data_IF_990639154669
#
_entry.id   IF_990639154669
#
_cell.length_a   1.000
_cell.length_b   1.000
_cell.length_c   1.000
_cell.angle_alpha   90.00
_cell.angle_beta   90.00
_cell.angle_gamma   90.00
#
_symmetry.space_group_name_H-M   'P 1'
#
loop_
_entity.id
_entity.type
_entity.pdbx_description
1 polymer ?
#
# COMPACT_ATOMS: atom_id res chain seq x y z
N UNK A 1 -13.42 18.78 -30.64
CA UNK A 1 -14.56 18.48 -31.30
C UNK A 1 -15.51 17.09 -31.67
N UNK A 2 -14.72 16.15 -32.04
CA UNK A 2 -14.55 15.11 -31.45
C UNK A 2 -14.89 14.37 -30.16
N UNK A 3 -14.27 14.41 -29.53
CA UNK A 3 -14.13 14.07 -28.05
C UNK A 3 -15.47 14.59 -27.27
N UNK A 4 -15.94 15.80 -27.69
CA UNK A 4 -17.49 16.30 -27.26
C UNK A 4 -18.51 15.69 -28.28
N UNK A 5 -18.53 15.80 -29.31
CA UNK A 5 -19.56 14.30 -29.91
C UNK A 5 -19.91 13.36 -29.24
N UNK A 6 -18.77 12.79 -28.76
CA UNK A 6 -18.78 11.43 -28.11
C UNK A 6 -19.18 11.64 -26.93
N UNK A 7 -19.96 12.52 -26.03
CA UNK A 7 -20.48 12.73 -25.04
C UNK A 7 -21.78 12.99 -25.33
N UNK A 8 -22.40 13.59 -26.10
CA UNK A 8 -23.59 13.28 -26.80
C UNK A 8 -24.62 12.47 -26.45
N UNK A 9 -25.81 12.63 -26.39
CA UNK A 9 -26.83 11.35 -25.91
C UNK A 9 -27.44 10.46 -27.31
N UNK A 10 -26.52 10.92 -28.40
CA UNK A 10 -26.63 10.05 -29.73
C UNK A 10 -26.02 8.77 -30.16
N UNK A 11 -26.49 8.07 -30.33
CA UNK A 11 -25.65 6.95 -30.53
C UNK A 11 -24.53 6.33 -31.24
N UNK A 12 -25.51 7.09 -32.77
CA UNK A 12 -24.93 7.27 -34.22
C UNK A 12 -23.96 8.36 -34.38
N UNK A 13 -23.92 9.19 -33.41
CA UNK A 13 -23.05 10.42 -33.60
C UNK A 13 -21.89 9.71 -32.85
N UNK A 14 -21.94 8.89 -31.57
CA UNK A 14 -20.88 8.57 -30.53
C UNK A 14 -20.19 7.69 -31.86
N UNK A 15 -20.85 7.48 -32.83
CA UNK A 15 -19.87 5.65 -33.37
C UNK A 15 -19.71 6.79 -34.57
N UNK A 16 -20.14 7.75 -35.24
CA UNK A 16 -19.31 8.24 -36.24
C UNK A 16 -17.80 8.97 -35.70
N UNK A 17 -18.49 9.30 -34.40
CA UNK A 17 -17.24 10.00 -33.85
C UNK A 17 -15.95 9.27 -33.42
N UNK A 18 -16.17 8.56 -32.91
CA UNK A 18 -14.86 7.09 -32.86
C UNK A 18 -14.49 6.62 -34.21
N UNK A 19 -15.19 6.39 -34.95
CA UNK A 19 -14.46 5.75 -36.35
C UNK A 19 -13.91 7.24 -37.16
N UNK A 20 -13.82 8.29 -36.84
CA UNK A 20 -13.31 9.45 -37.19
C UNK A 20 -11.99 9.72 -36.91
N UNK A 21 -12.16 9.10 -35.30
CA UNK A 21 -10.78 9.42 -34.14
C UNK A 21 -9.80 8.08 -34.77
N UNK A 22 -10.50 6.65 -35.03
CA UNK A 22 -9.16 6.04 -35.54
C UNK A 22 -8.87 5.91 -37.31
N UNK A 23 -9.87 6.58 -37.69
CA UNK A 23 -9.22 7.01 -39.13
C UNK A 23 -8.02 7.88 -39.22
N UNK A 24 -8.32 9.09 -38.13
CA UNK A 24 -7.23 9.90 -37.93
C UNK A 24 -5.92 9.75 -37.54
N UNK A 25 -5.82 9.05 -36.46
CA UNK A 25 -4.97 8.43 -35.85
C UNK A 25 -4.11 7.14 -37.11
N UNK A 26 -4.75 6.44 -37.40
CA UNK A 26 -4.49 6.04 -39.16
C UNK A 26 -3.34 6.73 -39.83
N UNK A 27 -4.38 8.17 -40.13
CA UNK A 27 -3.52 8.97 -41.37
C UNK A 27 -2.39 9.39 -40.36
N UNK A 28 -2.73 9.93 -39.32
CA UNK A 28 -1.37 10.22 -38.68
C UNK A 28 -0.16 9.33 -38.61
N UNK A 29 0.00 8.30 -37.78
CA UNK A 29 0.41 7.25 -38.44
C UNK A 29 1.61 7.37 -39.80
N UNK A 30 -0.10 7.03 -40.96
CA UNK A 30 0.62 6.92 -42.06
C UNK A 30 1.43 8.19 -42.94
N UNK A 31 1.32 9.43 -42.40
CA UNK A 31 1.96 10.80 -42.80
C UNK A 31 3.14 11.14 -41.72
N UNK A 32 3.12 9.83 -40.26
CA UNK A 32 4.78 10.10 -39.91
C UNK A 32 4.34 11.28 -38.71
N UNK A 33 3.61 12.07 -38.47
CA UNK A 33 3.20 12.61 -37.55
C UNK A 33 4.19 12.96 -36.30
N UNK A 34 4.54 13.71 -35.96
CA UNK A 34 5.60 13.48 -34.71
C UNK A 34 4.78 13.16 -33.30
N UNK A 35 5.26 12.21 -32.55
CA UNK A 35 4.86 11.75 -31.01
C UNK A 35 4.21 13.25 -30.62
N UNK A 36 4.72 14.40 -30.34
CA UNK A 36 4.71 15.61 -29.68
C UNK A 36 3.45 16.09 -29.90
N UNK A 37 2.84 16.27 -31.52
CA UNK A 37 2.33 16.88 -31.80
C UNK A 37 1.23 16.17 -31.50
N UNK A 38 1.02 14.92 -31.81
CA UNK A 38 -0.43 14.22 -31.54
C UNK A 38 -0.83 14.37 -30.31
N UNK A 39 0.48 13.92 -28.95
CA UNK A 39 0.04 14.54 -27.84
C UNK A 39 -0.89 15.49 -27.37
N UNK A 40 0.00 16.80 -27.97
CA UNK A 40 -1.02 17.87 -28.40
C UNK A 40 -2.45 17.94 -28.76
N UNK A 41 -2.27 17.30 -29.71
CA UNK A 41 -4.02 17.13 -30.51
C UNK A 41 -4.95 16.39 -29.90
N UNK A 42 -4.48 15.05 -28.87
CA UNK A 42 -4.99 14.41 -28.29
C UNK A 42 -5.63 15.05 -26.68
N UNK A 43 -5.07 16.75 -26.68
CA UNK A 43 -5.44 17.58 -25.63
C UNK A 43 -4.53 17.10 -24.24
N UNK A 44 -3.45 16.05 -24.48
CA UNK A 44 -2.92 15.65 -23.56
C UNK A 44 -2.23 16.96 -22.60
N UNK A 45 -1.63 17.67 -23.41
CA UNK A 45 -0.77 19.12 -22.82
C UNK A 45 -1.79 20.26 -21.65
N UNK A 46 -2.98 19.91 -21.69
CA UNK A 46 -3.87 20.68 -20.98
C UNK A 46 -4.89 19.99 -19.97
N UNK A 47 -4.67 18.38 -20.09
CA UNK A 47 -5.15 17.95 -19.31
C UNK A 47 -4.30 16.66 -18.44
N UNK A 48 -3.36 16.90 -18.88
CA UNK A 48 -2.01 15.60 -18.48
C UNK A 48 -2.38 14.85 -17.13
N UNK A 49 -2.99 15.15 -16.44
CA UNK A 49 -3.36 14.77 -15.16
C UNK A 49 -4.20 13.71 -14.88
N UNK A 50 -5.42 13.84 -16.09
CA UNK A 50 -6.25 12.91 -16.82
C UNK A 50 -6.16 11.80 -17.83
N UNK A 51 -4.80 11.70 -18.37
CA UNK A 51 -4.18 11.23 -19.07
C UNK A 51 -4.53 9.38 -18.72
N UNK A 52 -4.59 9.09 -18.34
CA UNK A 52 -4.65 7.63 -17.84
C UNK A 52 -6.07 7.18 -17.88
N UNK A 53 -6.72 7.71 -17.64
CA UNK A 53 -8.69 8.14 -17.42
C UNK A 53 -8.77 8.46 -18.79
N UNK A 54 -8.03 8.72 -19.89
CA UNK A 54 -8.59 9.62 -20.70
C UNK A 54 -9.25 8.45 -21.96
N UNK A 55 -10.50 8.75 -22.87
CA UNK A 55 -10.19 7.95 -24.18
C UNK A 55 -8.82 8.22 -24.91
N UNK A 56 -8.72 9.23 -25.11
CA UNK A 56 -8.11 9.44 -26.11
C UNK A 56 -6.66 8.90 -25.95
N UNK A 57 -5.79 7.78 -24.85
CA UNK A 57 -5.14 7.46 -24.90
C UNK A 57 -5.54 5.86 -25.81
N UNK A 58 -6.62 5.83 -25.57
CA UNK A 58 -6.47 4.63 -27.04
C UNK A 58 -6.15 5.11 -28.44
N UNK A 59 -6.35 5.97 -28.84
CA UNK A 59 -6.34 6.30 -29.74
C UNK A 59 -5.11 6.86 -30.29
N UNK A 60 -4.26 7.57 -29.31
CA UNK A 60 -2.38 7.04 -29.07
C UNK A 60 -1.89 5.69 -29.28
N UNK A 61 -2.15 5.04 -28.96
CA UNK A 61 -1.90 3.50 -28.81
C UNK A 61 -1.90 3.21 -30.40
N UNK A 62 -3.41 3.30 -30.71
CA UNK A 62 -4.03 3.09 -32.54
C UNK A 62 -2.62 4.03 -33.23
N UNK A 63 -2.69 4.67 -33.33
CA UNK A 63 -1.40 5.78 -33.36
C UNK A 63 -0.01 4.77 -33.92
N UNK A 64 0.69 4.48 -32.47
CA UNK A 64 1.62 3.95 -31.84
C UNK A 64 2.05 3.08 -32.80
N UNK A 65 1.34 1.74 -32.38
CA UNK A 65 1.08 0.47 -33.04
C UNK A 65 1.27 0.57 -34.54
N UNK A 66 0.64 1.91 -35.15
CA UNK A 66 0.37 1.88 -36.62
C UNK A 66 1.25 2.46 -37.02
N UNK A 67 2.55 3.28 -37.22
CA UNK A 67 3.71 3.70 -37.42
C UNK A 67 4.79 3.05 -37.66
N UNK A 68 4.18 1.38 -37.86
CA UNK A 68 5.81 0.53 -38.11
C UNK A 68 6.94 1.00 -37.32
N UNK A 69 7.38 1.60 -36.43
CA UNK A 69 8.56 1.92 -35.82
C UNK A 69 8.72 1.17 -35.38
N UNK A 70 7.82 -0.49 -34.95
CA UNK A 70 7.88 -1.37 -33.43
C UNK A 70 8.27 -0.41 -32.48
N UNK A 71 8.25 0.83 -31.74
CA UNK A 71 8.21 1.05 -30.59
C UNK A 71 6.94 0.94 -29.73
N UNK A 72 7.12 0.36 -28.38
CA UNK A 72 5.95 0.38 -27.39
C UNK A 72 5.14 1.65 -27.15
N UNK A 73 3.81 1.63 -27.22
CA UNK A 73 2.97 3.09 -26.99
C UNK A 73 2.97 3.35 -25.51
N UNK A 74 3.67 2.48 -24.56
CA UNK A 74 4.07 3.28 -23.27
C UNK A 74 5.18 3.69 -23.08
N UNK A 75 6.01 3.03 -23.42
CA UNK A 75 7.63 3.33 -22.93
C UNK A 75 7.96 4.96 -23.79
N UNK A 76 7.07 4.89 -25.39
CA UNK A 76 7.18 6.20 -26.19
C UNK A 76 6.49 7.48 -25.31
N UNK A 77 5.35 7.17 -24.92
CA UNK A 77 4.41 7.73 -23.94
C UNK A 77 5.33 8.39 -22.96
N UNK A 78 5.89 7.28 -21.69
CA UNK A 78 6.92 8.04 -20.55
C UNK A 78 7.66 8.94 -21.29
N UNK A 79 8.55 8.78 -22.58
CA UNK A 79 9.04 9.48 -22.61
C UNK A 79 9.29 10.57 -23.10
N UNK A 80 7.79 10.70 -23.79
CA UNK A 80 7.34 12.03 -24.03
C UNK A 80 6.66 12.79 -22.88
N UNK A 81 6.27 12.09 -21.91
CA UNK A 81 5.82 12.97 -20.86
C UNK A 81 7.26 13.19 -19.90
N UNK A 82 7.98 12.56 -19.73
CA UNK A 82 9.49 12.85 -19.26
C UNK A 82 10.35 13.66 -19.50
N UNK A 83 10.19 14.15 -21.17
CA UNK A 83 10.71 15.50 -21.49
C UNK A 83 9.92 16.55 -21.30
N UNK A 84 8.71 16.37 -20.84
CA UNK A 84 8.06 17.91 -20.78
C UNK A 84 7.49 17.94 -19.61
N UNK A 85 7.32 16.82 -18.57
CA UNK A 85 6.81 17.25 -17.39
C UNK A 85 7.83 16.94 -16.29
N UNK A 86 7.76 17.89 -15.09
CA UNK A 86 8.60 17.07 -13.92
C UNK A 86 8.25 16.08 -13.43
N UNK A 87 9.03 15.35 -12.99
CA UNK A 87 9.04 13.83 -12.24
C UNK A 87 7.37 13.85 -11.04
N UNK A 88 7.19 15.28 -10.40
CA UNK A 88 6.38 14.93 -9.59
C UNK A 88 4.87 15.71 -10.64
N UNK A 89 5.36 15.97 -11.03
CA UNK A 89 3.79 16.28 -12.35
C UNK A 89 3.51 14.37 -12.34
N UNK A 90 4.57 13.80 -13.03
CA UNK A 90 3.93 12.57 -13.57
C UNK A 90 3.40 11.64 -12.10
N UNK A 91 4.17 12.08 -10.78
CA UNK A 91 3.57 11.42 -9.67
C UNK A 91 2.26 11.60 -9.74
N UNK A 92 1.90 13.02 -10.03
CA UNK A 92 0.09 13.41 -9.89
C UNK A 92 -0.49 12.67 -10.62
N UNK A 93 -0.32 12.02 -11.51
CA UNK A 93 -0.88 11.37 -13.11
C UNK A 93 -1.09 10.23 -11.95
N UNK A 94 -0.24 9.40 -11.71
CA UNK A 94 -0.66 8.44 -10.93
C UNK A 94 -1.08 8.70 -9.91
N UNK A 95 -1.27 9.12 -8.94
CA UNK A 95 -2.34 9.83 -7.24
C UNK A 95 -3.47 9.68 -8.04
N UNK A 96 -3.74 10.44 -9.13
CA UNK A 96 -5.30 10.61 -9.81
C UNK A 96 -5.68 9.56 -10.59
N UNK A 97 -4.86 8.54 -11.24
CA UNK A 97 -5.14 7.65 -11.83
C UNK A 97 -6.00 6.61 -10.87
N UNK A 98 -5.26 6.27 -9.48
CA UNK A 98 -5.31 5.80 -8.66
C UNK A 98 -6.63 6.17 -7.81
N UNK A 99 -6.95 7.20 -7.29
CA UNK A 99 -7.85 7.67 -6.66
C UNK A 99 -9.35 7.78 -7.49
N UNK A 100 -9.62 8.02 -8.26
CA UNK A 100 -10.48 7.86 -9.83
C UNK A 100 -11.65 6.92 -9.59
N UNK A 101 -10.88 5.41 -8.84
CA UNK A 101 -11.64 4.42 -8.91
C UNK A 101 -10.99 3.59 -10.40
N UNK A 102 -9.34 3.70 -10.20
CA UNK A 102 -9.06 2.97 -11.47
C UNK A 102 -9.00 3.12 -12.52
N UNK A 103 -8.19 3.56 -13.45
CA UNK A 103 -8.57 3.32 -14.83
C UNK A 103 -9.67 2.29 -15.37
N UNK A 104 -10.49 2.66 -16.15
CA UNK A 104 -11.32 1.72 -16.45
C UNK A 104 -10.93 0.42 -17.24
N UNK A 105 -9.64 0.64 -17.33
CA UNK A 105 -8.44 -0.58 -17.72
C UNK A 105 -7.20 -0.96 -17.01
N UNK A 106 -7.51 -1.54 -15.91
CA UNK A 106 -6.37 -1.88 -15.10
C UNK A 106 -4.73 -2.13 -15.83
N UNK A 107 -5.29 -2.90 -17.03
CA UNK A 107 -3.97 -3.10 -17.73
C UNK A 107 -3.13 -2.18 -18.31
N UNK A 108 -3.90 -0.81 -18.87
CA UNK A 108 -3.40 0.11 -19.46
C UNK A 108 -2.70 1.27 -18.31
N UNK A 109 -3.17 0.97 -16.79
CA UNK A 109 -2.74 1.46 -16.13
C UNK A 109 -1.12 0.49 -15.71
N UNK A 110 -1.40 -0.71 -15.78
CA UNK A 110 -0.45 -1.59 -14.89
C UNK A 110 1.16 -1.03 -16.59
N UNK A 111 0.70 -1.56 -17.66
CA UNK A 111 1.56 -1.10 -18.36
C UNK A 111 2.51 0.52 -18.46
N UNK A 112 1.89 1.28 -18.11
CA UNK A 112 2.18 3.25 -18.17
C UNK A 112 3.27 2.50 -17.07
N UNK A 113 2.56 2.05 -15.74
CA UNK A 113 3.72 2.00 -14.83
C UNK A 113 4.71 1.08 -14.99
N UNK A 114 4.97 -0.13 -15.76
CA UNK A 114 5.39 -0.94 -15.79
C UNK A 114 6.75 0.30 -16.43
N UNK A 115 6.39 1.25 -17.97
CA UNK A 115 7.23 1.53 -18.70
C UNK A 115 7.99 2.79 -18.06
N UNK A 116 6.96 3.46 -17.18
CA UNK A 116 7.83 4.22 -16.22
C UNK A 116 8.88 3.76 -15.63
N UNK A 117 8.66 2.81 -14.58
CA UNK A 117 9.80 2.03 -13.40
C UNK A 117 10.79 1.62 -14.63
N UNK A 118 10.67 1.06 -15.98
CA UNK A 118 11.60 0.86 -16.87
C UNK A 118 12.63 2.34 -17.15
N UNK A 119 11.88 2.66 -17.14
CA UNK A 119 12.59 4.46 -17.85
C UNK A 119 13.49 4.73 -16.78
N UNK A 120 12.60 4.84 -15.18
CA UNK A 120 13.33 5.26 -14.50
C UNK A 120 14.35 4.54 -13.72
N UNK A 121 15.18 2.93 -14.17
CA UNK A 121 15.86 2.10 -14.11
C UNK A 121 17.16 2.39 -14.94
N UNK A 122 16.84 2.41 -16.32
CA UNK A 122 17.39 2.93 -17.34
C UNK A 122 18.08 4.77 -16.87
N UNK A 123 17.79 5.33 -16.36
CA UNK A 123 17.82 6.45 -15.72
C UNK A 123 17.97 6.51 -13.81
N UNK A 124 18.59 5.63 -13.23
CA UNK A 124 18.68 5.36 -12.28
C UNK A 124 18.18 6.82 -10.83
N UNK A 125 16.88 6.84 -10.88
CA UNK A 125 16.22 7.60 -9.75
C UNK A 125 16.77 6.55 -8.14
N UNK A 126 17.23 7.21 -7.11
CA UNK A 126 16.85 6.69 -5.96
C UNK A 126 15.90 6.53 -5.37
N UNK A 127 15.57 5.53 -4.69
CA UNK A 127 14.33 4.95 -4.24
C UNK A 127 13.79 6.58 -2.96
N UNK A 128 14.82 7.14 -2.73
CA UNK A 128 14.23 8.60 -1.68
C UNK A 128 13.58 9.41 -3.04
N UNK A 129 14.32 9.44 -4.14
CA UNK A 129 13.76 10.18 -5.05
C UNK A 129 12.23 9.86 -5.30
N UNK A 130 11.93 8.72 -5.76
CA UNK A 130 10.87 8.16 -6.35
C UNK A 130 9.83 7.91 -5.33
N UNK A 131 10.05 7.79 -3.83
CA UNK A 131 9.11 8.02 -2.88
C UNK A 131 8.71 9.57 -2.79
N UNK A 132 9.52 10.39 -3.15
CA UNK A 132 8.61 12.10 -3.16
C UNK A 132 7.85 12.22 -4.20
N UNK A 133 8.10 11.52 -5.26
CA UNK A 133 7.68 11.44 -6.27
C UNK A 133 6.01 11.15 -6.54
N UNK A 134 6.06 9.93 -5.94
CA UNK A 134 4.43 9.13 -5.68
C UNK A 134 4.26 10.34 -4.40
N UNK A 135 4.62 11.10 -3.90
CA UNK A 135 3.92 12.07 -2.92
C UNK A 135 3.61 11.17 -1.78
N UNK A 136 4.32 10.07 -1.41
CA UNK A 136 3.86 9.43 0.13
C UNK A 136 4.43 10.19 1.14
N UNK A 137 5.64 11.12 1.11
CA UNK A 137 5.26 11.99 1.89
C UNK A 137 4.45 12.86 2.63
N UNK A 138 3.80 13.19 1.51
CA UNK A 138 2.31 14.08 1.22
C UNK A 138 1.48 13.76 1.42
N UNK A 139 0.90 12.36 1.98
CA UNK A 139 -0.36 12.38 2.86
C UNK A 139 -0.32 12.03 3.95
N UNK A 140 -1.18 11.87 4.77
CA UNK A 140 -1.00 12.16 6.60
C UNK A 140 -0.85 11.01 6.83
N UNK A 141 -0.89 9.98 6.53
CA UNK A 141 0.27 8.48 6.60
C UNK A 141 0.42 7.77 5.34
N UNK A 142 1.39 8.12 5.62
CA UNK A 142 2.39 7.07 4.52
C UNK A 142 2.18 5.97 3.80
N UNK A 143 1.53 4.90 4.87
CA UNK A 143 0.93 3.77 4.94
C UNK A 143 -0.15 3.54 3.95
N UNK A 144 -0.89 4.61 4.14
CA UNK A 144 -2.47 4.30 3.30
C UNK A 144 -1.91 5.15 1.63
N UNK A 145 -0.64 5.27 1.51
CA UNK A 145 -0.46 6.10 0.24
C UNK A 145 -0.97 4.60 -0.90
N UNK A 146 -1.56 5.30 -2.14
CA UNK A 146 -1.96 4.19 -2.63
C UNK A 146 -1.22 3.75 -3.89
N UNK A 147 0.14 4.53 -3.91
CA UNK A 147 1.28 4.09 -4.70
C UNK A 147 2.76 3.61 -4.02
N UNK A 148 1.98 3.27 -2.72
CA UNK A 148 3.32 2.55 -1.43
C UNK A 148 3.78 1.28 -2.28
N UNK A 149 3.23 0.49 -2.22
CA UNK A 149 3.21 -0.86 -2.93
C UNK A 149 4.23 -1.11 -4.05
N UNK A 150 3.61 0.04 -5.37
CA UNK A 150 4.29 0.04 -6.09
C UNK A 150 6.12 0.91 -5.75
N UNK A 151 6.17 1.46 -5.12
CA UNK A 151 7.31 2.43 -5.29
C UNK A 151 8.30 0.77 -3.87
N UNK A 152 7.83 0.56 -3.32
CA UNK A 152 8.48 -0.95 -2.68
C UNK A 152 9.00 -1.49 -3.28
N UNK A 153 7.81 -2.03 -4.65
CA UNK A 153 8.79 -2.98 -5.64
C UNK A 153 9.31 -2.09 -6.29
N UNK A 154 9.78 -0.80 -6.55
CA UNK A 154 10.62 -0.33 -7.29
C UNK A 154 11.87 -0.50 -6.77
N UNK A 155 12.07 0.11 -5.06
CA UNK A 155 12.81 -0.29 -4.20
C UNK A 155 13.74 -1.98 -4.13
N UNK A 156 12.62 -2.65 -4.03
CA UNK A 156 12.98 -4.37 -4.28
C UNK A 156 13.68 -4.30 -5.31
N UNK A 157 13.26 -3.99 -6.39
CA UNK A 157 14.10 -4.23 -8.00
C UNK A 157 15.38 -3.22 -7.99
N UNK A 158 15.78 -2.20 -6.81
CA UNK A 158 16.98 -2.07 -7.18
C UNK A 158 17.75 -2.13 -5.97
N UNK A 159 17.41 -3.27 -5.24
CA UNK A 159 17.94 -4.28 -4.24
C UNK A 159 18.32 -3.35 -3.08
N UNK A 160 17.07 -2.34 -3.09
CA UNK A 160 17.37 -1.44 -1.25
C UNK A 160 15.91 -2.38 -0.63
N UNK A 161 16.22 -2.19 0.70
CA UNK A 161 15.02 -2.61 1.31
C UNK A 161 14.15 -1.44 1.87
N UNK A 162 12.78 -1.77 1.48
CA UNK A 162 11.69 -0.47 1.77
C UNK A 162 10.83 -0.24 2.70
N UNK A 163 11.45 -1.80 3.19
CA UNK A 163 10.57 -1.52 4.57
C UNK A 163 11.27 -0.96 5.38
N UNK A 164 12.78 -1.28 5.67
CA UNK A 164 13.72 -0.70 6.60
C UNK A 164 13.35 1.06 6.19
N UNK A 165 13.78 1.42 5.08
CA UNK A 165 13.37 2.85 4.35
C UNK A 165 11.64 3.33 5.10
N UNK A 166 11.06 3.22 4.58
CA UNK A 166 9.54 3.50 5.36
C UNK A 166 9.49 3.50 7.04
N UNK A 167 10.35 2.71 7.97
CA UNK A 167 9.80 2.55 8.62
C UNK A 167 10.84 3.32 9.54
N UNK A 168 12.37 3.93 9.13
CA UNK A 168 12.78 5.15 9.39
C UNK A 168 12.26 6.63 9.37
N UNK A 169 11.59 6.79 8.05
CA UNK A 169 10.58 7.70 7.87
C UNK A 169 9.45 7.92 8.78
N UNK A 170 8.92 6.96 8.95
CA UNK A 170 7.76 6.99 10.33
C UNK A 170 8.32 7.28 11.59
N UNK A 171 9.28 6.89 11.62
CA UNK A 171 9.99 6.81 13.39
C UNK A 171 9.95 8.43 13.43
N UNK A 172 11.25 9.16 11.80
CA UNK A 172 11.02 10.66 12.17
C UNK A 172 10.25 11.31 11.84
N UNK A 173 9.13 10.24 11.80
CA UNK A 173 7.78 11.65 11.65
C UNK A 173 7.27 12.16 12.78
N UNK A 174 7.02 10.60 13.32
CA UNK A 174 6.59 10.47 14.64
C UNK A 174 7.38 11.21 15.77
N UNK A 175 8.88 11.05 14.96
CA UNK A 175 9.88 11.67 17.00
C UNK A 175 9.40 13.17 17.56
N UNK A 176 8.63 13.55 17.26
CA UNK A 176 8.42 14.85 18.29
C UNK A 176 6.98 15.05 19.00
N UNK A 177 6.43 13.61 18.79
CA UNK A 177 5.22 13.61 19.64
C UNK A 177 5.82 12.58 20.99
N UNK A 178 5.02 12.85 21.80
CA UNK A 178 5.18 12.27 23.20
C UNK A 178 4.86 11.27 23.00
N UNK A 179 3.96 10.55 22.45
CA UNK A 179 3.59 9.55 22.24
C UNK A 179 4.30 8.51 21.23
N UNK A 180 5.30 9.16 20.16
CA UNK A 180 5.57 8.61 19.28
C UNK A 180 5.49 7.20 18.89
N UNK A 181 6.18 6.09 19.55
CA UNK A 181 5.93 4.75 19.79
C UNK A 181 5.11 4.32 19.48
N UNK A 182 4.01 4.46 20.46
CA UNK A 182 2.21 4.06 20.34
C UNK A 182 1.58 4.53 18.89
N UNK A 183 1.96 5.70 18.16
CA UNK A 183 1.58 6.50 16.96
C UNK A 183 1.89 5.42 16.01
N UNK A 184 3.24 5.37 16.19
CA UNK A 184 3.75 4.86 14.89
C UNK A 184 3.25 3.17 15.02
N UNK A 185 3.21 2.50 16.46
CA UNK A 185 2.69 1.29 16.41
C UNK A 185 0.95 1.23 15.97
N UNK A 186 0.71 2.42 16.10
CA UNK A 186 -1.13 2.23 15.76
C UNK A 186 -1.13 1.80 13.91
N UNK A 187 -0.28 2.98 13.61
CA UNK A 187 -0.20 3.31 11.72
C UNK A 187 0.32 1.69 11.47
N UNK A 188 1.36 1.53 11.71
CA UNK A 188 1.55 0.13 11.12
C UNK A 188 0.42 -1.38 11.98
N UNK A 189 0.12 -1.46 12.53
CA UNK A 189 -1.04 -2.23 12.62
C UNK A 189 -2.16 -2.33 12.32
N UNK A 190 -3.03 -0.77 12.33
CA UNK A 190 -4.15 -0.24 11.16
C UNK A 190 -3.60 -0.52 9.44
N UNK A 191 -2.75 -0.70 9.26
CA UNK A 191 -2.10 -1.05 7.94
C UNK A 191 -2.12 -2.34 7.82
N UNK A 192 -1.42 -3.01 8.89
CA UNK A 192 -1.65 -4.78 8.61
C UNK A 192 -3.08 -5.04 9.17
N UNK A 193 -4.02 -4.46 9.56
CA UNK A 193 -5.39 -5.18 9.86
C UNK A 193 -5.76 -4.70 8.34
N UNK A 194 -5.59 -3.60 7.67
CA UNK A 194 -6.54 -3.30 6.21
C UNK A 194 -5.70 -4.59 5.24
N UNK A 195 -4.61 -4.51 5.57
CA UNK A 195 -3.82 -5.25 4.26
C UNK A 195 -3.41 -6.73 5.17
N UNK A 196 -4.12 -7.66 5.93
CA UNK A 196 -3.66 -8.89 6.35
C UNK A 196 -2.38 -10.05 5.77
N UNK A 197 -2.66 -10.20 4.59
CA UNK A 197 -1.82 -11.01 3.94
C UNK A 197 -0.70 -10.40 3.15
N UNK A 198 -0.58 -9.22 2.83
CA UNK A 198 0.27 -8.46 1.69
C UNK A 198 1.56 -8.61 2.93
N UNK A 199 2.45 -9.12 2.66
CA UNK A 199 4.16 -9.48 3.10
C UNK A 199 4.86 -7.93 3.24
N UNK A 200 4.38 -7.02 2.44
CA UNK A 200 5.01 -5.66 2.80
C UNK A 200 4.43 -5.09 4.48
N UNK A 201 3.58 -5.37 4.11
CA UNK A 201 2.66 -5.03 5.95
C UNK A 201 2.97 -6.11 6.66
N UNK A 202 2.88 -7.28 6.63
CA UNK A 202 3.49 -8.31 8.10
C UNK A 202 5.08 -7.81 8.24
N UNK A 203 5.98 -7.62 7.08
CA UNK A 203 7.48 -7.29 7.30
C UNK A 203 7.34 -5.97 8.02
N UNK A 204 6.43 -4.83 8.17
CA UNK A 204 6.65 -3.51 8.59
C UNK A 204 6.36 -4.13 10.14
N UNK A 205 5.11 -4.80 10.27
CA UNK A 205 5.28 -5.68 11.98
C UNK A 205 6.52 -5.84 12.49
N UNK A 206 6.80 -7.24 11.84
CA UNK A 206 7.94 -7.55 12.13
C UNK A 206 9.06 -6.91 12.37
N UNK A 207 9.52 -6.05 11.07
CA UNK A 207 10.28 -4.32 11.82
C UNK A 207 9.64 -4.09 13.44
N UNK A 208 8.99 -3.45 13.41
CA UNK A 208 8.33 -3.04 14.58
C UNK A 208 8.79 -3.62 15.88
N UNK A 209 8.15 -5.36 15.30
CA UNK A 209 9.07 -6.25 17.18
C UNK A 209 10.28 -6.00 17.00
N UNK A 210 11.03 -6.45 15.90
CA UNK A 210 12.46 -6.42 16.19
C UNK A 210 12.99 -5.28 16.69
N UNK A 211 12.55 -3.85 16.71
CA UNK A 211 12.91 -2.63 16.84
C UNK A 211 12.88 -2.67 18.40
N UNK A 212 11.61 -3.09 18.84
CA UNK A 212 11.13 -3.02 20.51
C UNK A 212 12.12 -4.04 21.02
N UNK A 213 12.80 -5.19 20.49
CA UNK A 213 13.65 -5.90 21.05
C UNK A 213 14.74 -5.63 21.12
N UNK A 214 15.23 -5.24 19.85
CA UNK A 214 16.62 -4.26 20.12
C UNK A 214 16.62 -2.73 20.85
N UNK A 215 15.98 -2.40 21.42
CA UNK A 215 15.75 -1.41 22.29
C UNK A 215 15.19 -1.67 24.07
N UNK A 216 15.33 -3.43 23.95
CA UNK A 216 15.19 -3.91 24.98
C UNK A 216 13.83 -3.71 26.22
N UNK A 217 12.54 -3.04 25.11
CA UNK A 217 11.00 -3.16 25.71
C UNK A 217 10.92 -4.60 26.58
N UNK A 218 10.34 -4.25 27.65
CA UNK A 218 9.76 -5.79 28.28
C UNK A 218 7.91 -5.42 27.70
N UNK A 219 7.83 -6.69 28.08
CA UNK A 219 6.22 -7.58 27.96
C UNK A 219 4.72 -6.21 28.30
N UNK A 220 5.14 -5.60 29.49
CA UNK A 220 4.62 -4.65 29.95
C UNK A 220 4.63 -3.12 29.63
N UNK A 221 5.65 -2.47 29.34
CA UNK A 221 5.78 -1.56 28.72
C UNK A 221 5.15 -1.90 27.05
N UNK A 222 5.43 -2.02 26.51
CA UNK A 222 4.88 -2.82 25.31
C UNK A 222 2.98 -2.70 25.11
N UNK A 223 2.72 -3.52 26.48
CA UNK A 223 1.50 -3.79 26.88
C UNK A 223 0.76 -2.13 26.91
N UNK A 224 1.16 -1.69 27.32
CA UNK A 224 0.72 -0.19 28.38
C UNK A 224 1.07 0.58 26.91
N UNK A 225 1.93 1.28 25.84
CA UNK A 225 2.42 1.66 24.53
C UNK A 225 1.21 1.42 23.81
N UNK A 226 1.11 -0.27 23.81
CA UNK A 226 -0.23 -0.35 22.81
C UNK A 226 -1.65 -0.07 23.48
N UNK A 227 -1.58 0.86 24.10
CA UNK A 227 -2.85 1.00 25.22
C UNK A 227 -3.98 0.07 25.82
N UNK A 228 -3.74 -1.60 25.68
CA UNK A 228 -3.99 -2.19 26.30
C UNK A 228 -4.48 -2.04 27.73
N UNK A 229 -3.55 -1.60 28.53
CA UNK A 229 -3.81 -1.02 30.31
C UNK A 229 -4.89 -0.26 30.10
N UNK A 230 -5.78 0.27 29.19
CA UNK A 230 -6.46 1.16 29.34
C UNK A 230 -7.82 1.41 28.91
N UNK A 231 -7.94 0.13 28.62
CA UNK A 231 -8.77 -1.03 27.71
C UNK A 231 -10.43 -1.53 28.94
N UNK A 232 -11.26 -0.52 29.10
CA UNK A 232 -12.54 -1.59 29.96
C UNK A 232 -13.35 -2.71 29.54
N UNK A 233 -12.92 -2.50 27.90
CA UNK A 233 -13.54 -3.93 27.56
C UNK A 233 -12.53 -4.94 26.75
N UNK A 234 -13.46 -5.35 25.78
CA UNK A 234 -12.33 -6.99 25.37
C UNK A 234 -11.18 -6.59 24.96
N UNK A 235 -10.36 -6.49 25.41
CA UNK A 235 -8.56 -6.41 24.99
C UNK A 235 -8.33 -7.59 23.78
N UNK A 236 -8.82 -8.96 23.99
CA UNK A 236 -9.05 -9.88 22.97
C UNK A 236 -9.52 -9.37 21.75
N UNK A 237 -10.35 -8.40 21.40
CA UNK A 237 -11.10 -8.32 20.18
C UNK A 237 -10.31 -6.76 19.57
N UNK A 238 -8.97 -6.45 20.13
CA UNK A 238 -8.56 -5.48 19.31
C UNK A 238 -7.29 -5.87 18.63
N UNK A 239 -6.97 -5.47 17.64
CA UNK A 239 -5.77 -5.83 16.52
C UNK A 239 -4.21 -5.48 17.63
N UNK A 240 -4.29 -4.72 18.03
CA UNK A 240 -3.22 -4.40 19.42
C UNK A 240 -2.50 -5.49 20.17
N UNK A 241 -3.62 -6.38 20.59
CA UNK A 241 -3.27 -7.75 21.18
C UNK A 241 -3.13 -8.71 20.55
N UNK A 242 -3.31 -8.26 19.22
CA UNK A 242 -1.95 -9.98 18.45
C UNK A 242 -1.01 -9.48 18.42
N UNK A 243 -0.73 -8.20 17.59
CA UNK A 243 0.95 -7.67 17.65
C UNK A 243 1.50 -7.87 19.45
N UNK A 244 0.75 -7.64 20.57
CA UNK A 244 1.63 -7.55 21.39
C UNK A 244 2.02 -9.28 22.06
N UNK A 245 0.78 -10.13 21.40
CA UNK A 245 1.24 -11.64 21.63
C UNK A 245 2.40 -12.13 20.63
N UNK A 246 2.23 -11.49 19.48
CA UNK A 246 3.71 -11.46 18.64
C UNK A 246 5.18 -11.27 19.22
N UNK A 247 4.63 -9.89 19.82
CA UNK A 247 5.93 -9.42 20.29
C UNK A 247 6.71 -10.24 21.94
N UNK A 248 5.57 -10.84 22.54
CA UNK A 248 6.08 -11.74 23.83
C UNK A 248 6.36 -13.33 23.33
N UNK A 249 5.91 -13.57 21.78
CA UNK A 249 6.50 -14.62 21.60
C UNK A 249 7.79 -14.87 20.69
N UNK A 250 8.26 -13.14 20.36
CA UNK A 250 9.25 -13.43 20.06
C UNK A 250 10.65 -12.90 20.85
N UNK A 251 9.98 -11.89 22.22
CA UNK A 251 10.62 -12.27 23.39
C UNK A 251 10.90 -13.45 24.21
N UNK A 252 10.25 -13.90 24.40
CA UNK A 252 9.95 -15.57 25.12
C UNK A 252 10.14 -16.90 24.52
N UNK A 253 10.04 -16.85 23.14
CA UNK A 253 10.36 -17.84 22.62
C UNK A 253 9.57 -19.49 22.56
N UNK A 254 9.58 -20.35 23.07
CA UNK A 254 8.95 -21.35 23.32
C UNK A 254 7.91 -20.99 25.07
N UNK A 255 8.41 -20.13 26.09
CA UNK A 255 7.52 -19.88 26.72
C UNK A 255 7.01 -19.01 26.87
N UNK A 256 6.52 -18.33 26.05
CA UNK A 256 5.56 -17.31 25.65
C UNK A 256 4.49 -17.27 26.01
N UNK A 257 3.47 -18.63 25.72
CA UNK A 257 2.49 -18.99 25.95
C UNK A 257 1.74 -19.02 28.05
N UNK A 258 3.00 -19.13 28.15
CA UNK A 258 3.33 -19.19 29.86
C UNK A 258 3.09 -17.66 30.40
N UNK A 259 4.13 -16.93 29.59
CA UNK A 259 4.42 -15.71 30.22
C UNK A 259 3.54 -14.72 29.68
N UNK A 260 2.68 -14.70 28.62
CA UNK A 260 1.14 -14.35 28.34
C UNK A 260 0.16 -14.55 29.54
N UNK A 261 -0.18 -15.89 29.98
CA UNK A 261 -0.99 -16.34 30.97
C UNK A 261 -0.43 -15.42 32.05
N UNK A 262 0.63 -15.60 32.85
CA UNK A 262 1.20 -15.11 33.80
C UNK A 262 1.01 -13.77 34.00
N UNK A 263 1.66 -12.83 32.87
CA UNK A 263 1.11 -11.56 32.81
C UNK A 263 -0.43 -11.27 33.06
N UNK A 264 -1.20 -11.61 32.30
CA UNK A 264 -2.65 -11.02 32.32
C UNK A 264 -2.83 -11.73 33.89
N UNK A 265 -2.34 -12.49 33.97
CA UNK A 265 -3.24 -12.69 35.69
C UNK A 265 -2.57 -11.65 36.58
N UNK A 266 -1.29 -11.39 36.65
CA UNK A 266 -0.76 -10.85 37.59
C UNK A 266 -1.52 -9.10 37.56
N UNK A 267 -1.66 -8.98 36.12
CA UNK A 267 -2.38 -7.87 35.57
C UNK A 267 -3.72 -7.62 36.12
N UNK A 268 -4.24 -8.38 37.02
CA UNK A 268 -5.98 -8.51 37.59
C UNK A 268 -7.20 -8.33 36.37
N UNK A 269 -6.44 -8.34 35.44
CA UNK A 269 -7.47 -8.65 33.80
C UNK A 269 -8.37 -9.54 34.23
N UNK A 270 -9.83 -9.18 34.71
CA UNK A 270 -11.13 -9.88 34.69
C UNK A 270 -11.21 -10.37 33.92
N UNK A 271 -11.22 -11.56 33.44
CA UNK A 271 -12.08 -12.63 32.16
C UNK A 271 -13.21 -12.71 32.63
N UNK A 272 -13.91 -12.24 33.67
CA UNK A 272 -15.62 -12.12 33.84
C UNK A 272 -16.09 -11.45 33.02
N UNK A 273 -16.20 -10.96 31.98
CA UNK A 273 -16.71 -10.59 30.73
C UNK A 273 -16.30 -11.78 29.54
N UNK A 274 -16.24 -13.02 29.71
CA UNK A 274 -16.89 -14.04 28.86
C UNK A 274 -18.26 -14.30 28.48
N UNK A 275 -18.30 -13.00 27.23
CA UNK A 275 -19.63 -13.70 26.04
C UNK A 275 -18.63 -12.74 24.93
N UNK A 276 -18.32 -13.03 23.92
CA UNK A 276 -18.30 -13.40 22.55
C UNK A 276 -17.06 -13.39 21.74
N UNK A 277 -16.66 -14.50 21.89
CA UNK A 277 -15.87 -14.99 20.30
C UNK A 277 -16.75 -15.83 19.55
N UNK A 278 -17.47 -15.35 19.00
CA UNK A 278 -18.10 -16.03 17.75
C UNK A 278 -17.22 -15.27 16.36
N UNK A 279 -16.89 -13.95 16.30
CA UNK A 279 -16.31 -14.01 15.19
C UNK A 279 -14.70 -13.65 14.62
N UNK A 280 -13.80 -14.16 15.57
CA UNK A 280 -12.60 -13.77 15.10
C UNK A 280 -12.08 -14.84 14.26
N UNK A 281 -11.67 -14.68 13.05
CA UNK A 281 -10.78 -15.31 11.94
C UNK A 281 -9.59 -15.17 11.82
N UNK A 282 -8.94 -16.01 12.24
CA UNK A 282 -7.23 -16.42 11.90
C UNK A 282 -7.00 -17.35 13.33
N UNK A 283 -5.66 -17.91 12.95
CA UNK A 283 -5.37 -19.17 13.44
C UNK A 283 -4.77 -18.65 15.02
N UNK A 284 -4.31 -17.73 15.41
CA UNK A 284 -3.53 -17.35 16.20
C UNK A 284 -4.67 -16.73 17.15
N UNK A 285 -6.09 -17.02 17.36
CA UNK A 285 -7.29 -16.66 18.05
C UNK A 285 -7.38 -17.94 18.97
N UNK A 286 -6.62 -19.04 17.75
CA UNK A 286 -6.77 -20.50 18.71
C UNK A 286 -6.08 -20.57 19.72
N UNK A 287 -4.96 -19.53 19.83
CA UNK A 287 -4.28 -19.69 21.03
C UNK A 287 -4.50 -18.60 21.94
N UNK A 288 -4.93 -17.28 21.49
CA UNK A 288 -6.00 -16.83 22.89
C UNK A 288 -7.05 -17.10 23.24
N UNK A 289 -8.13 -18.32 22.62
CA UNK A 289 -9.33 -18.63 23.08
C UNK A 289 -8.54 -19.85 23.80
N UNK A 290 -7.55 -20.35 23.63
CA UNK A 290 -7.08 -21.17 24.66
C UNK A 290 -6.35 -20.79 26.06
N UNK A 291 -5.87 -19.56 25.39
CA UNK A 291 -4.82 -18.47 26.85
C UNK A 291 -6.45 -18.51 27.52
N UNK A 292 -7.32 -17.57 27.43
CA UNK A 292 -8.15 -16.84 27.67
C UNK A 292 -9.43 -18.45 28.50
N UNK A 293 -9.55 -19.35 27.88
CA UNK A 293 -10.14 -20.34 28.40
C UNK A 293 -9.46 -21.15 29.70
N UNK A 294 -8.23 -21.06 29.49
CA UNK A 294 -7.39 -21.47 30.72
C UNK A 294 -6.90 -20.40 31.65
N UNK A 295 -7.23 -19.30 31.50
CA UNK A 295 -7.67 -18.30 32.23
C UNK A 295 -8.97 -18.56 33.38
N UNK A 296 -10.18 -18.88 32.03
CA UNK A 296 -11.27 -18.75 32.83
C UNK A 296 -11.53 -20.10 33.74
N UNK A 297 -10.55 -20.88 32.97
CA UNK A 297 -10.54 -22.40 34.16
C UNK A 297 -9.67 -22.16 35.02
N UNK A 298 -9.04 -20.95 36.01
CA UNK A 298 -7.96 -21.25 36.85
C UNK A 298 -6.87 -21.84 36.61
N UNK A 299 -6.47 -22.34 35.59
CA UNK A 299 -5.32 -23.03 35.40
C UNK A 299 -3.96 -22.47 35.80
N UNK A 300 -2.99 -23.16 35.78
CA UNK A 300 -1.79 -22.50 36.70
C UNK A 300 -0.61 -22.97 35.23
N UNK A 301 0.35 -22.52 35.48
CA UNK A 301 1.74 -23.08 34.39
C UNK A 301 2.16 -24.36 34.39
N UNK A 302 1.58 -25.14 35.07
CA UNK A 302 2.19 -26.88 35.06
C UNK A 302 1.28 -27.29 33.91
N UNK A 303 -0.38 -26.95 34.25
CA UNK A 303 -1.64 -27.62 33.22
C UNK A 303 -0.94 -26.78 31.47
N UNK A 304 -0.34 -26.09 31.39
CA UNK A 304 0.04 -25.79 30.05
C UNK A 304 1.10 -26.67 29.00
N UNK A 305 2.35 -27.13 30.41
CA UNK A 305 3.06 -28.01 29.41
C UNK A 305 2.96 -29.48 28.97
N UNK A 306 1.74 -29.41 30.06
CA UNK A 306 1.41 -31.03 29.78
C UNK A 306 1.02 -31.32 28.51
N UNK A 307 -0.01 -30.47 27.85
CA UNK A 307 -0.68 -31.03 26.76
C UNK A 307 -0.26 -30.36 25.41
N UNK A 308 1.23 -29.80 25.45
CA UNK A 308 1.91 -29.33 24.12
C UNK A 308 2.48 -30.81 23.86
N UNK A 309 2.37 -32.20 24.45
CA UNK A 309 3.59 -33.40 24.20
C UNK A 309 2.34 -34.17 23.54
#
# INVERSE_FOLDING_TARGET
>A
MLENAKKQDDQHVKEIASKLEIAQALNWAKTEKSPKDVIGWLGFNDNWENLLTSPALNIWYIYVTKRGKHENPFDLLVTQLTMAHTDEEIGEILMKATKKGGTNDLKLYDSFVKALLTHWSNDPKTSTQVYSLFQIDKVDNALDSPLLLLWASYCDSMGHDPVAFLFENLQAHYKHDEKHDAKLARAIIDAKQKYPHDEFFVKMEQKLLTTWQAEEKDEGLVFDLLGLDKVETNIFALPAMETWVLYVQKLKGEKWKVAVLKFLQRSNYDIHQGNTIANAKTSDIAAMVVVQAWLQEGKDDADVFERDK
#
